data_IF_972071053657
#
_entry.id   IF_972071053657
#
_cell.length_a   1.000
_cell.length_b   1.000
_cell.length_c   1.000
_cell.angle_alpha   90.00
_cell.angle_beta   90.00
_cell.angle_gamma   90.00
#
_symmetry.space_group_name_H-M   'P 1'
#
loop_
_entity.id
_entity.type
_entity.pdbx_description
1 polymer ?
#
# COMPACT_ATOMS: atom_id res chain seq x y z
N UNK A 1 26.50 43.09 4.17
CA UNK A 1 25.30 43.95 3.66
C UNK A 1 23.98 43.29 5.00
N UNK A 2 23.20 44.05 5.45
CA UNK A 2 22.45 43.34 6.31
C UNK A 2 21.20 43.28 5.94
N UNK A 3 20.48 42.18 6.28
CA UNK A 3 18.82 42.13 5.23
C UNK A 3 18.08 43.14 5.66
N UNK A 4 17.68 43.81 5.09
CA UNK A 4 16.15 45.34 5.54
C UNK A 4 15.32 44.66 5.79
N UNK A 5 14.92 44.20 7.52
CA UNK A 5 13.60 44.22 8.24
C UNK A 5 12.74 44.51 7.48
N UNK A 6 11.78 44.08 6.62
CA UNK A 6 10.71 43.82 5.54
C UNK A 6 9.75 44.74 7.04
N UNK A 7 9.26 46.02 7.01
CA UNK A 7 7.99 46.12 8.04
C UNK A 7 6.85 45.13 7.98
N UNK A 8 6.78 44.51 8.99
CA UNK A 8 5.64 44.00 9.31
C UNK A 8 4.42 45.17 8.81
N UNK A 9 3.28 44.99 7.83
CA UNK A 9 2.54 45.97 7.46
C UNK A 9 1.49 45.29 8.15
N UNK A 10 0.72 46.19 8.95
CA UNK A 10 -0.24 45.52 9.58
C UNK A 10 -1.56 44.74 9.00
N UNK A 11 -1.64 43.25 9.21
CA UNK A 11 -2.66 42.80 8.29
C UNK A 11 -4.70 43.93 8.60
N UNK A 12 -4.87 44.01 7.95
CA UNK A 12 -6.38 44.71 8.04
C UNK A 12 -6.99 43.42 8.26
N UNK A 13 -7.49 43.96 9.69
CA UNK A 13 -8.93 43.35 10.34
C UNK A 13 -9.96 42.88 9.29
N UNK A 14 -10.08 41.43 9.42
CA UNK A 14 -11.24 40.76 8.51
C UNK A 14 -12.44 41.29 9.37
N UNK A 15 -13.57 41.62 8.56
CA UNK A 15 -14.47 41.94 8.50
C UNK A 15 -15.34 41.03 9.41
N UNK A 16 -16.10 41.44 10.56
CA UNK A 16 -16.97 40.29 11.39
C UNK A 16 -17.79 39.34 10.75
N UNK A 17 -18.83 39.93 9.58
CA UNK A 17 -19.30 38.97 8.72
C UNK A 17 -18.55 38.31 7.77
N UNK A 18 -17.65 38.51 7.20
CA UNK A 18 -16.77 37.72 6.37
C UNK A 18 -15.79 36.31 7.20
N UNK A 19 -15.76 37.03 8.69
CA UNK A 19 -15.42 35.94 9.92
C UNK A 19 -16.57 34.73 9.78
N UNK A 20 -17.60 35.33 10.05
CA UNK A 20 -18.58 34.24 10.29
C UNK A 20 -18.84 33.64 8.96
N UNK A 21 -18.92 33.93 7.55
CA UNK A 21 -19.24 33.23 6.62
C UNK A 21 -18.51 32.51 6.36
N UNK A 22 -16.78 32.53 6.98
CA UNK A 22 -15.80 32.02 6.56
C UNK A 22 -16.12 30.66 7.77
N UNK A 23 -16.36 30.76 9.10
CA UNK A 23 -16.66 29.80 9.95
C UNK A 23 -17.72 28.38 9.50
N UNK A 24 -19.07 29.60 8.95
CA UNK A 24 -20.30 28.97 8.11
C UNK A 24 -19.90 27.98 7.31
N UNK A 25 -18.87 28.57 6.02
CA UNK A 25 -18.78 27.76 4.79
C UNK A 25 -17.31 26.52 5.80
N UNK A 26 -16.88 26.73 7.02
CA UNK A 26 -16.05 25.40 7.32
C UNK A 26 -17.01 24.33 7.75
N UNK A 27 -17.95 24.50 8.36
CA UNK A 27 -18.71 24.25 9.04
C UNK A 27 -19.45 22.89 8.14
N UNK A 28 -19.67 23.79 6.92
CA UNK A 28 -20.49 23.09 5.82
C UNK A 28 -19.45 22.03 4.92
N UNK A 29 -18.24 22.15 5.04
CA UNK A 29 -17.01 21.38 4.31
C UNK A 29 -17.07 20.33 5.08
N UNK A 30 -16.82 20.03 6.52
CA UNK A 30 -16.62 19.46 7.69
C UNK A 30 -17.68 18.41 7.45
N UNK A 31 -19.15 19.13 7.74
CA UNK A 31 -20.44 18.05 7.42
C UNK A 31 -20.20 17.37 6.45
N UNK A 32 -19.88 17.95 5.27
CA UNK A 32 -19.73 16.74 3.84
C UNK A 32 -19.10 15.88 4.14
N UNK A 33 -17.82 16.53 4.43
CA UNK A 33 -17.18 15.37 5.01
C UNK A 33 -16.94 14.30 5.89
N UNK A 34 -17.91 14.48 6.65
CA UNK A 34 -18.38 13.45 7.35
C UNK A 34 -19.55 12.52 6.55
N UNK A 35 -20.31 13.28 6.11
CA UNK A 35 -21.33 12.72 4.99
C UNK A 35 -20.62 11.74 4.26
N UNK A 36 -19.74 12.15 3.36
CA UNK A 36 -18.73 11.10 2.37
C UNK A 36 -18.35 10.52 2.73
N UNK A 37 -17.43 10.42 4.19
CA UNK A 37 -17.03 9.37 5.08
C UNK A 37 -17.48 8.66 5.81
N UNK A 38 -18.67 8.82 6.10
CA UNK A 38 -19.72 8.19 7.37
C UNK A 38 -21.07 7.29 6.51
N UNK A 39 -21.16 8.08 5.08
CA UNK A 39 -22.38 7.77 4.52
C UNK A 39 -22.09 7.05 3.50
N UNK A 40 -21.10 7.55 2.37
CA UNK A 40 -21.08 7.32 1.21
C UNK A 40 -20.14 6.18 0.71
N UNK A 41 -18.93 6.50 1.28
CA UNK A 41 -17.70 5.60 1.57
C UNK A 41 -17.86 4.25 2.74
N UNK A 42 -18.90 4.47 3.04
CA UNK A 42 -19.47 3.21 4.14
C UNK A 42 -20.27 2.35 3.27
N UNK A 43 -21.03 2.53 2.15
CA UNK A 43 -22.15 1.64 1.82
C UNK A 43 -21.26 1.14 0.43
N UNK A 44 -20.22 1.43 -0.37
CA UNK A 44 -19.08 1.28 -1.11
C UNK A 44 -18.36 0.58 -0.71
N UNK A 45 -17.45 -0.72 -1.47
CA UNK A 45 -16.46 -1.22 -1.63
C UNK A 45 -15.94 0.31 -2.31
N UNK A 46 -15.08 0.91 -1.72
CA UNK A 46 -14.45 2.12 -2.25
C UNK A 46 -12.97 1.51 -1.74
N UNK A 47 -12.21 0.03 -1.52
CA UNK A 47 -11.11 0.27 -0.92
C UNK A 47 -10.51 1.58 -0.44
N UNK A 48 -9.08 1.64 -1.19
CA UNK A 48 -8.70 3.05 -0.34
C UNK A 48 -8.59 3.99 -1.02
N UNK A 49 -9.18 3.86 -2.28
CA UNK A 49 -9.44 5.50 -3.18
C UNK A 49 -10.17 6.01 -3.09
N UNK A 50 -10.22 6.70 -2.17
CA UNK A 50 -11.41 8.31 -2.14
C UNK A 50 -11.21 8.89 -2.60
N UNK A 51 -12.32 9.72 -2.86
CA UNK A 51 -12.08 11.33 -3.49
C UNK A 51 -11.83 12.35 -2.54
N UNK A 52 -10.97 13.58 -2.67
CA UNK A 52 -10.52 14.85 -2.02
C UNK A 52 -12.13 15.67 -1.69
N UNK A 53 -11.95 16.89 -1.10
CA UNK A 53 -13.15 17.81 -0.89
C UNK A 53 -12.58 19.06 -2.22
N UNK A 54 -11.42 18.32 -2.74
CA UNK A 54 -10.96 19.28 -4.50
C UNK A 54 -11.88 18.76 -5.31
N UNK A 55 -11.59 16.96 -4.88
CA UNK A 55 -12.26 16.51 -6.34
C UNK A 55 -13.71 16.56 -6.43
N UNK A 56 -14.40 16.90 -5.19
CA UNK A 56 -15.17 17.02 -5.33
C UNK A 56 -16.09 18.49 -5.82
N UNK A 57 -15.45 19.45 -5.47
CA UNK A 57 -15.47 20.66 -5.49
C UNK A 57 -15.23 21.30 -6.66
N UNK A 58 -14.51 20.63 -7.27
CA UNK A 58 -13.65 21.43 -8.50
C UNK A 58 -13.81 20.09 -9.89
N UNK A 59 -13.85 18.82 -9.57
CA UNK A 59 -14.18 17.84 -10.40
C UNK A 59 -15.47 18.07 -11.27
N UNK A 60 -15.87 17.12 -12.24
CA UNK A 60 -16.70 17.17 -12.89
C UNK A 60 -17.52 15.85 -12.80
N UNK A 61 -17.10 15.14 -12.12
CA UNK A 61 -17.27 13.67 -11.40
C UNK A 61 -18.39 13.72 -10.50
N UNK A 62 -18.25 14.44 -9.67
CA UNK A 62 -19.49 15.12 -8.29
C UNK A 62 -20.32 15.99 -8.51
N UNK A 63 -21.30 15.79 -9.18
CA UNK A 63 -22.24 17.52 -9.37
C UNK A 63 -23.22 17.69 -8.23
N UNK A 64 -23.60 16.08 -7.72
CA UNK A 64 -24.41 15.80 -6.80
C UNK A 64 -23.99 16.20 -5.61
N UNK A 65 -22.77 15.86 -5.17
CA UNK A 65 -22.04 16.16 -4.41
C UNK A 65 -21.50 17.78 -3.82
N UNK A 66 -21.35 18.23 -5.48
CA UNK A 66 -21.13 19.53 -5.15
C UNK A 66 -21.93 20.46 -4.73
N UNK A 67 -23.17 20.24 -5.22
CA UNK A 67 -24.20 20.85 -4.75
C UNK A 67 -25.02 20.87 -3.48
N UNK A 68 -24.54 20.00 -2.73
CA UNK A 68 -24.66 19.77 -1.06
C UNK A 68 -23.29 21.10 -0.57
N UNK A 69 -22.09 21.33 -1.40
CA UNK A 69 -21.52 22.34 -0.74
C UNK A 69 -22.16 23.87 -0.95
N UNK A 70 -22.86 24.03 -1.24
CA UNK A 70 -23.58 25.45 -1.99
C UNK A 70 -24.57 25.87 -0.55
N UNK A 71 -24.23 26.99 -0.30
CA UNK A 71 -24.35 28.62 0.81
C UNK A 71 -26.21 28.23 0.98
N UNK A 72 -26.84 28.03 0.22
CA UNK A 72 -28.51 28.13 0.51
C UNK A 72 -29.16 26.89 1.17
N UNK A 73 -28.14 26.24 1.64
CA UNK A 73 -28.70 24.93 1.85
C UNK A 73 -28.21 24.68 3.76
N UNK A 74 -27.97 25.83 4.09
CA UNK A 74 -28.19 26.38 5.44
C UNK A 74 -29.64 26.30 6.44
N UNK A 75 -30.36 27.13 5.72
CA UNK A 75 -31.57 26.89 6.12
C UNK A 75 -32.92 26.21 5.58
N UNK A 76 -32.10 24.88 4.70
CA UNK A 76 -32.83 24.98 3.77
C UNK A 76 -33.47 22.78 4.31
N UNK A 77 -32.86 22.61 5.15
CA UNK A 77 -32.93 21.32 6.27
C UNK A 77 -33.75 20.12 4.90
N UNK A 78 -35.02 20.38 4.01
CA UNK A 78 -35.48 19.55 3.15
C UNK A 78 -34.75 19.25 1.76
N UNK A 79 -34.49 20.54 1.26
CA UNK A 79 -33.31 20.34 0.09
C UNK A 79 -31.96 19.80 0.33
N UNK A 80 -31.51 20.13 1.64
CA UNK A 80 -30.54 18.86 1.91
C UNK A 80 -30.82 17.44 2.14
N UNK A 81 -31.40 17.05 2.71
CA UNK A 81 -32.45 16.08 2.77
C UNK A 81 -32.25 15.28 1.54
N UNK A 82 -33.16 15.87 0.52
CA UNK A 82 -32.94 15.39 -0.88
C UNK A 82 -31.85 15.14 -1.55
N UNK A 83 -30.75 16.01 -1.82
CA UNK A 83 -29.79 16.05 -2.55
C UNK A 83 -28.91 15.16 -1.54
N UNK A 84 -28.94 15.05 -0.60
CA UNK A 84 -28.15 13.79 0.05
C UNK A 84 -28.66 12.24 -0.16
N UNK A 85 -29.80 12.31 -0.67
CA UNK A 85 -30.72 11.00 -1.49
C UNK A 85 -30.30 10.90 -2.84
N UNK A 86 -30.02 11.86 -3.91
CA UNK A 86 -29.82 12.21 -4.68
C UNK A 86 -28.37 11.25 -4.80
N UNK A 87 -27.37 11.97 -3.96
CA UNK A 87 -25.93 11.84 -4.06
C UNK A 87 -25.81 10.30 -3.39
N UNK A 88 -26.70 10.02 -2.44
CA UNK A 88 -26.31 8.17 -2.26
C UNK A 88 -26.56 7.56 -3.42
N UNK A 89 -27.82 8.01 -4.61
CA UNK A 89 -28.18 7.09 -5.23
C UNK A 89 -26.78 7.09 -6.32
N UNK A 90 -26.43 8.06 -6.58
CA UNK A 90 -25.28 8.58 -7.89
C UNK A 90 -23.82 7.88 -7.46
N UNK A 91 -23.45 8.44 -6.23
CA UNK A 91 -22.56 8.22 -5.60
C UNK A 91 -21.30 7.21 -6.58
N UNK A 92 -21.91 5.52 -6.18
CA UNK A 92 -21.29 4.77 -6.49
C UNK A 92 -20.76 4.69 -8.22
N UNK A 93 -21.64 5.18 -9.59
CA UNK A 93 -21.37 5.93 -10.42
C UNK A 93 -20.54 6.61 -11.25
N UNK A 94 -20.61 7.77 -10.08
CA UNK A 94 -19.70 8.65 -9.87
C UNK A 94 -18.05 9.15 -9.67
N UNK A 95 -17.99 7.62 -8.59
CA UNK A 95 -16.72 7.31 -7.68
C UNK A 95 -15.91 6.50 -8.93
N UNK A 96 -16.87 5.69 -9.72
CA UNK A 96 -16.18 4.34 -10.66
C UNK A 96 -15.60 5.80 -11.77
N UNK A 97 -16.56 6.62 -12.29
CA UNK A 97 -16.00 7.23 -13.41
C UNK A 97 -15.35 8.34 -12.82
N UNK A 98 -15.30 8.86 -11.87
CA UNK A 98 -13.94 9.99 -11.17
C UNK A 98 -12.58 8.29 -11.06
N UNK A 99 -12.59 7.34 -10.61
CA UNK A 99 -11.52 6.47 -10.91
C UNK A 99 -11.16 6.66 -12.09
N UNK A 100 -11.87 6.16 -13.19
CA UNK A 100 -11.25 5.94 -14.04
C UNK A 100 -10.47 7.14 -15.24
N UNK A 101 -11.21 8.20 -15.07
CA UNK A 101 -10.72 9.71 -15.11
C UNK A 101 -8.89 10.06 -14.32
N UNK A 102 -8.75 9.65 -13.02
CA UNK A 102 -7.48 9.53 -12.41
C UNK A 102 -6.65 9.18 -13.08
N UNK A 103 -7.14 7.50 -13.20
CA UNK A 103 -6.54 6.92 -13.62
C UNK A 103 -5.72 6.89 -15.05
N UNK A 104 -6.76 7.68 -15.97
CA UNK A 104 -6.11 7.91 -17.63
C UNK A 104 -5.17 9.19 -16.98
N UNK A 105 -5.39 10.19 -16.32
CA UNK A 105 -4.60 11.51 -16.11
C UNK A 105 -3.15 10.78 -15.48
N UNK A 106 -2.85 9.49 -14.56
CA UNK A 106 -1.77 9.16 -14.36
C UNK A 106 -1.06 8.04 -15.56
N UNK A 107 -1.69 7.67 -16.55
CA UNK A 107 -1.35 7.23 -17.67
C UNK A 107 -0.56 8.19 -18.58
N UNK A 108 -1.34 9.24 -19.24
CA UNK A 108 -1.24 10.06 -19.80
C UNK A 108 -0.26 11.05 -19.23
N UNK A 109 0.39 11.70 -17.74
CA UNK A 109 1.55 11.63 -17.21
C UNK A 109 2.77 11.15 -17.45
N UNK A 110 2.51 9.62 -17.45
CA UNK A 110 4.11 9.02 -17.67
C UNK A 110 3.91 8.77 -19.27
N UNK A 111 3.02 8.89 -20.09
CA UNK A 111 3.00 8.66 -21.42
C UNK A 111 3.75 10.04 -22.15
N UNK A 112 3.91 10.97 -21.51
CA UNK A 112 4.55 12.10 -21.71
C UNK A 112 6.01 12.07 -21.80
N UNK A 113 6.64 10.88 -21.65
CA UNK A 113 8.29 10.90 -21.85
C UNK A 113 9.10 10.70 -20.60
N UNK A 114 8.34 10.00 -19.43
CA UNK A 114 9.25 10.15 -18.21
C UNK A 114 10.31 8.87 -18.88
N UNK A 115 11.59 9.00 -18.62
CA UNK A 115 12.74 8.07 -18.82
C UNK A 115 12.22 6.77 -17.84
N UNK A 116 12.57 5.24 -18.98
CA UNK A 116 11.99 4.29 -18.11
C UNK A 116 10.89 3.19 -18.14
N UNK A 117 10.33 3.64 -19.01
CA UNK A 117 8.96 3.19 -19.24
C UNK A 117 8.72 2.43 -20.73
N UNK A 118 9.62 1.19 -20.05
CA UNK A 118 9.13 -0.02 -21.75
C UNK A 118 7.78 -0.30 -21.74
N UNK A 119 7.43 -0.57 -22.70
CA UNK A 119 6.40 -0.81 -23.46
C UNK A 119 4.81 -0.27 -23.23
N UNK A 120 5.10 1.08 -23.05
CA UNK A 120 3.44 1.94 -23.04
C UNK A 120 3.07 2.25 -24.51
N UNK A 121 2.09 1.79 -24.03
CA UNK A 121 0.75 1.50 -25.22
C UNK A 121 0.87 3.32 -25.92
N UNK A 122 0.41 2.73 -27.27
CA UNK A 122 0.13 4.70 -27.88
C UNK A 122 -0.99 5.61 -27.28
N UNK A 123 -0.46 6.79 -27.64
CA UNK A 123 -1.53 7.50 -27.20
C UNK A 123 -2.67 7.36 -26.95
N UNK A 124 -3.25 7.00 -28.26
CA UNK A 124 -4.51 6.76 -28.84
C UNK A 124 -5.40 5.46 -28.26
N UNK A 125 -4.44 4.44 -27.69
CA UNK A 125 -4.50 3.03 -26.74
C UNK A 125 -5.63 3.52 -26.34
N UNK A 126 -6.71 2.17 -26.59
CA UNK A 126 -8.15 2.17 -25.93
C UNK A 126 -7.78 2.32 -24.14
N UNK A 127 -8.87 2.44 -23.39
CA UNK A 127 -8.93 2.79 -21.99
C UNK A 127 -8.65 1.54 -21.41
N UNK A 128 -9.37 0.09 -21.83
CA UNK A 128 -8.96 -1.36 -21.71
C UNK A 128 -7.27 -1.29 -21.59
N UNK A 129 -6.69 -1.16 -22.22
CA UNK A 129 -4.82 -0.90 -22.78
C UNK A 129 -3.94 -0.41 -21.82
N UNK A 130 -4.76 1.07 -21.58
CA UNK A 130 -3.47 1.75 -20.89
C UNK A 130 -4.20 1.57 -18.88
N UNK A 131 -5.66 1.24 -18.88
CA UNK A 131 -5.91 0.21 -17.90
C UNK A 131 -4.88 -1.28 -17.39
N UNK A 132 -4.73 -1.71 -18.72
CA UNK A 132 -4.08 -3.14 -18.18
C UNK A 132 -2.16 -2.66 -18.17
N UNK A 133 -2.06 -1.44 -18.46
CA UNK A 133 -0.65 -1.57 -18.81
C UNK A 133 -0.28 -0.78 -17.21
N UNK A 134 -1.18 0.29 -16.95
CA UNK A 134 -1.19 0.59 -15.12
C UNK A 134 -1.02 -0.62 -14.14
N UNK A 135 -1.40 -2.37 -14.54
CA UNK A 135 -1.59 -3.27 -13.93
C UNK A 135 -0.62 -4.34 -14.17
N UNK A 136 0.35 -3.92 -14.35
CA UNK A 136 1.66 -4.21 -15.03
C UNK A 136 2.40 -4.79 -13.57
N UNK A 137 2.75 -5.72 -13.37
CA UNK A 137 3.59 -5.95 -12.21
C UNK A 137 5.08 -4.89 -12.12
N UNK A 138 5.48 -4.80 -13.48
CA UNK A 138 6.43 -3.82 -14.10
C UNK A 138 6.28 -2.25 -13.48
N UNK A 139 4.40 -1.66 -13.62
CA UNK A 139 4.58 -0.68 -13.92
C UNK A 139 4.55 -0.21 -12.18
N UNK A 140 5.70 0.54 -11.45
CA UNK A 140 5.56 1.32 -10.23
C UNK A 140 6.02 2.51 -9.91
N UNK A 141 5.63 3.23 -9.16
CA UNK A 141 5.31 4.80 -8.85
C UNK A 141 6.58 5.15 -8.00
N UNK A 142 6.73 6.34 -7.69
CA UNK A 142 7.75 6.76 -6.57
C UNK A 142 6.67 8.17 -6.08
N UNK A 143 6.67 8.58 -5.01
CA UNK A 143 6.18 10.07 -4.21
C UNK A 143 7.74 10.86 -4.53
N UNK A 144 7.81 12.06 -5.51
CA UNK A 144 8.50 12.56 -5.45
C UNK A 144 8.92 13.37 -4.44
N UNK A 145 8.07 13.69 -3.49
CA UNK A 145 7.72 14.32 -2.04
C UNK A 145 8.82 13.84 -0.69
N UNK A 146 8.73 12.29 -0.84
CA UNK A 146 9.81 11.82 -0.08
C UNK A 146 10.81 11.62 -0.34
N UNK A 147 11.29 11.85 -1.63
CA UNK A 147 13.09 11.68 -1.87
C UNK A 147 13.48 13.75 -1.36
N UNK A 148 12.50 14.18 -1.71
CA UNK A 148 13.22 15.69 -0.88
C UNK A 148 12.79 16.08 0.63
N UNK A 149 12.36 14.82 1.61
CA UNK A 149 11.90 14.90 2.88
C UNK A 149 10.42 15.89 3.26
N UNK A 150 10.01 16.54 2.23
CA UNK A 150 9.41 17.53 2.20
C UNK A 150 7.27 16.51 2.00
N UNK A 151 7.29 15.60 2.35
CA UNK A 151 6.34 14.98 2.91
C UNK A 151 7.00 14.13 4.13
N UNK A 152 6.57 14.77 5.19
CA UNK A 152 5.96 14.18 6.50
C UNK A 152 5.39 13.46 6.59
N UNK A 153 4.18 13.25 5.86
CA UNK A 153 3.40 11.83 6.08
C UNK A 153 3.66 11.02 5.12
N UNK A 154 4.63 10.88 4.53
CA UNK A 154 5.17 9.54 4.02
C UNK A 154 6.06 9.18 4.54
N UNK A 155 7.34 9.73 5.66
CA UNK A 155 8.23 9.68 6.49
C UNK A 155 7.60 9.08 7.92
N UNK A 156 6.39 9.92 8.33
CA UNK A 156 6.21 9.98 9.41
C UNK A 156 5.40 8.74 9.81
N UNK A 157 4.81 7.80 9.04
CA UNK A 157 3.66 6.60 9.03
C UNK A 157 4.72 5.51 9.53
N UNK A 158 5.84 5.65 9.17
CA UNK A 158 6.31 4.37 9.88
C UNK A 158 6.84 4.22 11.04
N UNK A 159 6.76 4.89 11.70
CA UNK A 159 7.74 5.19 13.16
C UNK A 159 6.74 4.46 14.74
N UNK A 160 5.71 4.31 14.32
CA UNK A 160 4.83 3.77 15.59
C UNK A 160 3.67 2.81 15.81
N UNK A 161 3.16 2.13 14.52
CA UNK A 161 1.68 1.54 14.41
C UNK A 161 2.59 0.37 13.47
N UNK A 162 2.65 -0.58 14.11
CA UNK A 162 2.12 -2.05 13.80
C UNK A 162 1.66 -2.68 12.21
N UNK A 163 1.11 -1.73 11.82
CA UNK A 163 0.05 -1.60 10.55
C UNK A 163 0.58 -0.70 9.56
N UNK A 164 1.61 -0.43 10.00
CA UNK A 164 1.80 0.96 8.71
C UNK A 164 1.68 0.47 6.84
N UNK A 165 0.97 0.75 6.45
CA UNK A 165 0.54 -0.24 4.82
C UNK A 165 2.08 -0.41 4.04
N UNK A 166 2.04 -1.80 3.87
CA UNK A 166 3.19 -2.04 3.21
C UNK A 166 3.53 -0.82 1.81
N UNK A 167 4.79 -0.18 1.81
CA UNK A 167 4.91 0.89 1.42
C UNK A 167 4.89 0.77 -0.34
N UNK A 168 5.63 -0.85 -0.64
CA UNK A 168 5.71 -1.32 -2.01
C UNK A 168 4.07 -1.66 -2.74
N UNK A 169 3.35 -1.94 -1.71
CA UNK A 169 1.83 -2.23 -2.18
C UNK A 169 1.48 -0.81 -2.68
N UNK A 170 1.44 0.21 -1.57
CA UNK A 170 0.85 1.22 -1.89
C UNK A 170 1.22 2.07 -3.07
N UNK A 171 2.45 2.03 -3.88
CA UNK A 171 3.09 2.83 -4.78
C UNK A 171 2.81 2.03 -6.06
N UNK A 172 1.75 1.32 -6.17
CA UNK A 172 1.11 0.54 -7.70
C UNK A 172 -0.28 0.49 -7.34
N UNK A 173 -0.64 0.63 -8.65
CA UNK A 173 -2.07 0.78 -9.76
C UNK A 173 -2.74 -0.53 -8.78
N UNK A 174 -3.97 -0.20 -8.21
CA UNK A 174 -4.78 0.71 -8.09
C UNK A 174 -4.53 2.16 -6.98
N UNK A 175 -3.49 1.31 -6.03
CA UNK A 175 -3.64 1.66 -4.74
C UNK A 175 -2.94 3.04 -4.49
N UNK A 176 -1.43 3.51 -5.42
CA UNK A 176 -1.32 4.53 -6.01
C UNK A 176 -2.05 5.77 -6.03
N UNK A 177 -3.21 5.43 -6.11
CA UNK A 177 -4.41 6.89 -6.46
C UNK A 177 -4.85 7.22 -5.44
N UNK A 178 -4.47 6.05 -4.19
CA UNK A 178 -4.73 6.79 -2.21
C UNK A 178 -4.00 7.44 -1.54
N UNK A 179 -2.22 7.27 -2.48
CA UNK A 179 -1.25 7.88 -1.67
C UNK A 179 -1.90 9.58 -1.31
N UNK A 180 -1.56 9.91 -0.30
CA UNK A 180 -1.75 10.70 0.42
C UNK A 180 -1.45 12.27 -0.09
N UNK A 181 -0.29 12.53 -0.51
CA UNK A 181 0.51 13.52 -1.67
C UNK A 181 -0.03 13.64 -2.65
N UNK A 182 -0.64 12.78 -3.15
CA UNK A 182 -1.88 13.05 -4.71
C UNK A 182 -2.65 13.83 -4.44
N UNK A 183 -3.76 14.00 -3.13
CA UNK A 183 -5.06 14.90 -2.59
C UNK A 183 -4.29 15.50 -2.14
N UNK A 184 -4.99 17.39 -2.22
CA UNK A 184 -4.79 18.05 -1.26
C UNK A 184 -4.80 17.47 0.65
N UNK A 185 -4.70 18.41 0.99
CA UNK A 185 -4.93 17.84 2.80
C UNK A 185 -6.28 17.70 2.67
N UNK A 186 -6.79 16.94 3.63
CA UNK A 186 -7.98 16.81 3.47
C UNK A 186 -8.63 17.10 4.69
N UNK A 187 -7.16 18.21 5.49
CA UNK A 187 -8.06 19.17 6.46
C UNK A 187 -8.95 20.17 6.34
N UNK A 188 -10.06 20.53 6.31
CA UNK A 188 -10.99 21.22 6.49
C UNK A 188 -10.52 23.05 6.89
N UNK A 189 -8.87 22.95 7.38
CA UNK A 189 -8.40 24.30 7.77
C UNK A 189 -7.70 24.80 6.40
N UNK A 190 -7.85 23.57 5.27
CA UNK A 190 -6.88 24.14 4.04
C UNK A 190 -7.14 25.03 2.78
N UNK A 191 -7.49 26.47 2.85
CA UNK A 191 -8.56 27.29 2.29
C UNK A 191 -8.94 27.34 1.09
N UNK A 192 -7.59 26.24 0.69
CA UNK A 192 -8.33 26.01 -1.27
C UNK A 192 -7.73 23.92 -1.14
N UNK A 193 -8.85 23.44 -1.04
CA UNK A 193 -8.67 21.56 -0.93
C UNK A 193 -8.24 21.24 -2.38
N UNK A 194 -6.97 20.71 -2.74
CA UNK A 194 -6.92 20.25 -4.00
C UNK A 194 -7.27 18.79 -4.51
N UNK A 195 -7.69 19.16 -5.95
CA UNK A 195 -8.15 18.11 -6.62
C UNK A 195 -6.94 16.83 -6.45
N UNK A 196 -6.98 15.65 -7.00
CA UNK A 196 -6.34 14.83 -7.40
C UNK A 196 -5.52 14.93 -8.82
N UNK A 197 -3.72 14.97 -8.54
CA UNK A 197 -3.25 15.13 -9.26
C UNK A 197 -1.59 14.44 -9.09
N UNK A 198 -0.93 13.59 -10.56
CA UNK A 198 -0.11 12.84 -10.72
C UNK A 198 1.29 13.92 -10.54
N UNK A 199 0.94 15.03 -10.35
CA UNK A 199 2.23 16.16 -10.39
C UNK A 199 3.27 15.24 -9.54
N UNK A 200 3.07 15.03 -8.75
CA UNK A 200 4.21 14.61 -7.47
C UNK A 200 4.38 12.55 -7.57
N UNK A 201 4.29 12.44 -8.77
CA UNK A 201 4.65 11.06 -9.18
C UNK A 201 5.89 11.09 -10.42
N UNK A 202 6.33 10.36 -9.95
CA UNK A 202 7.20 9.65 -10.50
C UNK A 202 7.40 8.10 -10.93
N UNK A 203 8.09 7.84 -12.94
CA UNK A 203 8.26 6.58 -12.43
C UNK A 203 9.31 5.54 -11.42
N UNK A 204 8.90 4.60 -11.13
CA UNK A 204 10.09 3.95 -9.96
C UNK A 204 11.23 2.95 -10.99
N UNK A 205 11.96 3.54 -11.90
CA UNK A 205 12.85 2.77 -12.71
C UNK A 205 13.81 1.70 -11.77
N UNK A 206 14.04 1.76 -10.86
CA UNK A 206 14.90 0.99 -10.09
C UNK A 206 14.06 -0.27 -9.58
N UNK A 207 13.53 0.33 -8.95
CA UNK A 207 12.48 -0.90 -8.54
C UNK A 207 11.57 -1.22 -9.41
N UNK A 208 11.23 -1.02 -10.68
CA UNK A 208 10.41 -1.47 -12.19
C UNK A 208 11.60 -2.45 -12.37
N UNK A 209 13.10 -2.45 -12.49
CA UNK A 209 13.78 -3.42 -13.21
C UNK A 209 14.13 -4.88 -12.45
N UNK A 210 13.88 -4.06 -11.09
CA UNK A 210 14.06 -4.99 -9.78
C UNK A 210 12.78 -6.07 -9.67
N UNK A 211 11.18 -5.63 -10.19
CA UNK A 211 10.30 -6.34 -10.55
C UNK A 211 10.28 -7.26 -11.82
N UNK A 212 10.99 -6.16 -13.08
CA UNK A 212 11.25 -7.37 -14.15
C UNK A 212 11.96 -8.70 -13.61
N UNK A 213 12.92 -8.59 -13.26
CA UNK A 213 13.70 -9.97 -12.62
C UNK A 213 12.70 -10.58 -11.53
N UNK A 214 12.13 -10.59 -10.56
CA UNK A 214 11.16 -11.05 -9.75
C UNK A 214 10.06 -11.88 -10.91
N UNK A 215 9.48 -11.34 -11.95
CA UNK A 215 8.58 -11.88 -12.31
C UNK A 215 9.10 -12.72 -13.60
N UNK A 216 10.57 -12.62 -13.96
CA UNK A 216 11.27 -13.93 -14.57
C UNK A 216 11.53 -14.53 -13.68
N UNK A 217 12.04 -14.40 -12.55
CA UNK A 217 12.27 -15.59 -11.69
C UNK A 217 10.95 -16.41 -11.43
N UNK A 218 9.62 -15.53 -10.94
CA UNK A 218 8.35 -16.53 -10.96
C UNK A 218 7.67 -17.26 -11.98
N UNK A 219 9.12 -16.86 -13.40
CA UNK A 219 8.51 -18.10 -14.51
C UNK A 219 7.17 -17.03 -15.32
N UNK A 220 7.29 -15.96 -15.65
CA UNK A 220 5.97 -15.17 -16.10
C UNK A 220 7.01 -14.13 -16.69
N UNK A 221 6.67 -13.37 -17.65
CA UNK A 221 6.79 -12.87 -18.78
C UNK A 221 6.60 -11.18 -18.23
N UNK A 222 7.89 -10.59 -17.75
CA UNK A 222 7.61 -8.87 -17.92
C UNK A 222 6.76 -7.80 -18.18
N UNK A 223 6.66 -8.22 -19.58
CA UNK A 223 5.85 -7.58 -20.36
C UNK A 223 4.38 -8.22 -20.42
N UNK A 224 3.60 -8.67 -19.68
CA UNK A 224 2.48 -9.24 -19.56
C UNK A 224 1.75 -9.44 -18.50
N UNK A 225 2.66 -9.64 -17.33
CA UNK A 225 2.10 -10.31 -15.99
C UNK A 225 1.96 -8.89 -15.40
N UNK A 226 0.80 -8.87 -14.72
CA UNK A 226 0.02 -8.02 -13.61
C UNK A 226 0.50 -8.54 -12.50
N UNK A 227 0.20 -7.82 -11.32
CA UNK A 227 0.67 -8.16 -9.94
C UNK A 227 -0.28 -8.80 -9.43
N UNK A 228 -1.07 -9.06 -9.96
CA UNK A 228 -2.52 -10.04 -9.78
C UNK A 228 -1.51 -11.51 -10.07
N UNK A 229 -1.52 -11.71 -11.34
CA UNK A 229 -0.20 -12.53 -11.72
C UNK A 229 0.56 -13.52 -10.50
N UNK A 230 1.34 -12.31 -10.66
CA UNK A 230 2.37 -12.25 -9.50
C UNK A 230 1.79 -12.93 -8.09
N UNK A 231 0.43 -12.11 -7.59
CA UNK A 231 0.49 -12.50 -6.30
C UNK A 231 -0.65 -14.07 -6.57
N UNK A 232 -0.92 -14.55 -7.87
CA UNK A 232 -1.67 -15.66 -8.24
C UNK A 232 -0.69 -16.50 -8.65
N UNK A 233 0.55 -16.84 -8.79
CA UNK A 233 1.74 -17.28 -9.44
C UNK A 233 2.42 -17.80 -7.48
N UNK A 234 2.03 -17.00 -6.37
CA UNK A 234 3.11 -17.16 -4.81
C UNK A 234 4.35 -17.25 -5.51
N UNK A 235 5.06 -17.36 -6.20
CA UNK A 235 6.10 -17.95 -5.99
C UNK A 235 7.11 -17.77 -4.63
N UNK A 236 8.06 -18.55 -4.41
CA UNK A 236 8.82 -18.61 -3.45
C UNK A 236 9.99 -18.75 -3.18
N UNK A 237 10.70 -17.33 -3.66
CA UNK A 237 11.78 -16.73 -4.31
C UNK A 237 12.62 -15.95 -2.97
N UNK A 238 13.96 -16.64 -3.14
CA UNK A 238 15.01 -15.86 -2.45
C UNK A 238 16.25 -14.94 -3.27
N UNK A 239 16.89 -14.67 -2.90
CA UNK A 239 18.15 -13.54 -2.95
C UNK A 239 19.22 -14.54 -3.36
N UNK A 240 19.69 -14.62 -4.51
CA UNK A 240 20.88 -15.22 -4.82
C UNK A 240 22.16 -14.63 -3.77
N UNK A 241 22.67 -13.32 -4.35
CA UNK A 241 23.29 -12.96 -3.38
C UNK A 241 23.61 -12.93 -1.94
N UNK A 242 22.69 -12.65 -1.42
CA UNK A 242 22.35 -12.69 0.36
C UNK A 242 22.68 -14.25 0.82
N UNK A 243 22.23 -15.24 -0.47
CA UNK A 243 22.23 -17.08 -0.30
C UNK A 243 23.54 -17.22 0.03
N UNK A 244 24.83 -16.27 -1.36
CA UNK A 244 26.51 -17.11 -1.36
C UNK A 244 27.32 -16.20 -0.54
N UNK A 245 26.56 -14.79 -0.17
CA UNK A 245 27.38 -13.99 0.91
C UNK A 245 26.99 -14.42 2.26
N UNK A 246 26.41 -15.35 2.84
CA UNK A 246 26.36 -15.81 4.15
C UNK A 246 25.49 -14.84 5.12
N UNK A 247 24.40 -13.95 4.63
CA UNK A 247 23.76 -13.36 5.71
C UNK A 247 22.46 -14.15 5.72
N UNK A 248 22.41 -13.71 7.40
CA UNK A 248 21.84 -15.03 7.98
C UNK A 248 20.36 -14.82 7.75
N UNK A 249 19.68 -13.28 7.27
CA UNK A 249 18.52 -12.69 6.76
C UNK A 249 18.22 -13.64 5.44
N UNK A 250 19.20 -13.98 4.68
CA UNK A 250 19.40 -14.24 3.50
C UNK A 250 18.26 -16.00 3.37
N UNK A 251 18.53 -16.57 4.15
CA UNK A 251 17.69 -18.04 4.27
C UNK A 251 16.54 -17.88 3.85
N UNK A 252 16.03 -16.91 3.57
CA UNK A 252 14.52 -16.97 3.44
C UNK A 252 13.27 -17.33 2.05
N UNK A 253 12.49 -17.88 1.94
CA UNK A 253 11.90 -18.16 1.05
C UNK A 253 10.84 -17.30 1.40
N UNK A 254 10.86 -16.46 0.28
CA UNK A 254 9.82 -14.78 0.55
C UNK A 254 9.20 -14.93 -0.92
N UNK A 255 7.39 -14.06 -0.41
CA UNK A 255 7.02 -13.99 -1.59
C UNK A 255 7.84 -12.61 -2.48
N UNK A 256 6.99 -12.42 -3.53
CA UNK A 256 8.04 -11.51 -4.40
C UNK A 256 7.75 -9.72 -3.61
N UNK A 257 6.31 -9.25 -2.99
CA UNK A 257 6.61 -8.27 -1.97
C UNK A 257 7.57 -8.59 -1.00
N UNK A 258 7.72 -9.46 -0.24
CA UNK A 258 9.20 -9.25 0.78
C UNK A 258 9.87 -9.41 -0.14
N UNK A 259 10.45 -9.99 -1.13
CA UNK A 259 11.32 -9.50 -1.84
C UNK A 259 11.73 -7.99 -2.26
N UNK A 260 11.02 -7.50 -2.59
CA UNK A 260 10.76 -6.14 -2.69
C UNK A 260 11.27 -5.09 -1.22
N UNK A 261 10.82 -5.28 -0.06
CA UNK A 261 11.41 -5.09 1.40
C UNK A 261 12.60 -5.38 1.33
N UNK A 262 13.16 -6.76 0.95
CA UNK A 262 14.32 -7.29 1.28
C UNK A 262 15.52 -6.14 0.54
N UNK A 263 14.85 -6.11 -0.93
CA UNK A 263 15.69 -5.29 -1.35
C UNK A 263 16.19 -3.94 -1.00
N UNK A 264 15.54 -3.26 -0.43
CA UNK A 264 15.38 -1.61 -0.16
C UNK A 264 16.26 -1.80 1.37
N UNK A 265 15.73 -2.75 1.74
CA UNK A 265 16.59 -2.68 3.42
C UNK A 265 18.23 -3.27 2.95
N UNK A 266 18.51 -4.48 1.75
CA UNK A 266 19.88 -5.00 2.19
C UNK A 266 20.90 -4.14 0.89
N UNK A 267 20.21 -3.74 -0.13
CA UNK A 267 20.71 -4.01 -1.63
C UNK A 267 20.56 -2.51 -2.13
N UNK A 268 18.95 -1.57 -1.92
CA UNK A 268 19.40 -0.17 -2.14
C UNK A 268 20.40 0.77 -2.14
N UNK A 269 21.26 0.44 -1.20
CA UNK A 269 22.54 1.38 -0.72
C UNK A 269 22.16 2.73 -0.43
N UNK A 270 20.52 2.55 -0.18
CA UNK A 270 20.21 3.93 0.77
C UNK A 270 20.11 3.27 1.86
N UNK A 271 20.98 3.93 3.16
CA UNK A 271 20.83 3.73 4.46
C UNK A 271 19.52 4.45 5.07
N UNK A 272 17.97 2.95 4.75
CA UNK A 272 17.09 3.59 5.16
C UNK A 272 16.71 3.22 6.73
N UNK A 273 18.13 2.90 7.75
CA UNK A 273 17.84 2.36 8.42
C UNK A 273 19.10 2.98 9.27
N UNK A 274 19.23 4.09 10.11
CA UNK A 274 20.57 4.50 11.01
C UNK A 274 20.70 3.53 12.29
N UNK A 275 19.86 2.42 12.56
CA UNK A 275 19.87 2.08 14.06
C UNK A 275 20.66 0.27 13.97
N UNK A 276 21.00 -0.26 12.68
CA UNK A 276 21.91 -1.41 12.45
C UNK A 276 23.09 -0.85 11.31
N UNK A 277 24.13 -0.10 11.50
CA UNK A 277 25.30 -0.13 10.41
C UNK A 277 25.76 -1.83 10.41
N UNK A 278 25.53 -1.94 9.15
CA UNK A 278 25.80 -2.73 8.70
C UNK A 278 27.53 -2.68 8.17
N UNK A 279 28.73 -3.25 8.66
CA UNK A 279 30.15 -3.06 8.29
C UNK A 279 29.91 -2.75 7.42
N UNK A 280 31.00 -1.54 6.87
CA UNK A 280 30.96 -0.96 5.63
C UNK A 280 31.44 -1.55 4.35
N UNK A 281 32.00 -2.39 4.62
CA UNK A 281 32.62 -3.83 3.83
C UNK A 281 31.41 -5.09 3.28
N UNK A 282 30.21 -5.01 4.07
CA UNK A 282 28.96 -5.27 3.31
C UNK A 282 27.89 -4.15 2.81
N UNK A 283 28.14 -3.19 2.71
CA UNK A 283 27.52 -2.27 1.67
C UNK A 283 28.35 -2.24 0.37
N UNK A 284 26.87 -2.90 -0.29
CA UNK A 284 27.13 -3.33 -1.47
C UNK A 284 26.85 -1.47 -2.52
N UNK A 285 27.82 -1.85 -3.28
CA UNK A 285 27.82 -0.64 -4.49
C UNK A 285 26.57 -0.11 -5.26
N UNK A 286 25.96 1.00 -4.25
CA UNK A 286 24.93 0.95 -4.46
C UNK A 286 24.16 1.05 -6.47
N UNK A 287 22.99 0.16 -6.84
CA UNK A 287 22.58 -0.47 -7.79
C UNK A 287 23.75 -1.43 -8.72
N UNK A 288 24.01 -2.32 -7.63
CA UNK A 288 24.28 -3.95 -7.66
C UNK A 288 22.80 -4.46 -8.51
N UNK A 289 22.97 -5.60 -9.83
CA UNK A 289 21.69 -6.28 -10.08
C UNK A 289 21.75 -7.48 -9.01
N UNK A 290 20.44 -7.65 -8.62
CA UNK A 290 20.11 -8.91 -7.67
C UNK A 290 19.37 -9.93 -8.31
N UNK A 291 20.10 -11.01 -8.36
CA UNK A 291 19.45 -12.00 -8.69
C UNK A 291 18.54 -12.85 -7.95
N UNK A 292 17.50 -13.07 -8.55
CA UNK A 292 16.70 -14.29 -7.46
C UNK A 292 16.30 -15.28 -7.94
N UNK A 293 16.25 -16.43 -7.00
CA UNK A 293 15.98 -17.72 -7.26
C UNK A 293 14.98 -18.28 -6.75
N UNK A 294 13.99 -18.51 -7.42
CA UNK A 294 12.62 -19.68 -7.33
C UNK A 294 12.60 -20.67 -6.83
N UNK A 295 12.75 -21.18 -5.57
CA UNK A 295 12.64 -22.62 -4.99
C UNK A 295 12.07 -23.77 -6.42
N UNK A 296 12.40 -24.64 -6.59
CA UNK A 296 12.30 -25.88 -7.34
C UNK A 296 10.68 -26.12 -6.44
N UNK A 297 9.82 -26.79 -7.45
CA UNK A 297 8.53 -26.80 -7.11
C UNK A 297 7.61 -27.88 -5.81
N UNK A 298 9.02 -28.86 -5.80
CA UNK A 298 8.54 -29.53 -4.87
C UNK A 298 8.87 -28.37 -3.28
N UNK A 299 9.86 -27.82 -2.82
CA UNK A 299 10.25 -27.01 -2.27
C UNK A 299 9.73 -25.83 -1.75
N UNK A 300 9.24 -25.33 -2.91
CA UNK A 300 7.79 -24.17 -2.97
C UNK A 300 6.69 -24.66 -2.37
N UNK A 301 6.08 -25.73 -3.44
CA UNK A 301 5.08 -26.09 -2.36
C UNK A 301 5.18 -26.31 -0.41
N UNK A 302 6.05 -26.74 -0.15
CA UNK A 302 6.43 -27.07 0.80
C UNK A 302 6.40 -25.34 1.72
N UNK A 303 7.24 -24.99 1.36
CA UNK A 303 6.97 -23.44 1.67
C UNK A 303 5.67 -22.53 1.74
N UNK A 304 4.66 -23.00 0.63
CA UNK A 304 3.15 -23.21 1.12
C UNK A 304 2.66 -23.27 2.02
N UNK A 305 3.11 -24.82 2.08
CA UNK A 305 2.86 -25.37 3.42
C UNK A 305 2.86 -24.98 5.01
N UNK A 306 3.91 -24.46 4.67
CA UNK A 306 4.51 -23.62 6.21
C UNK A 306 4.27 -22.07 6.50
N UNK A 307 4.16 -22.14 5.18
CA UNK A 307 3.50 -20.14 5.33
C UNK A 307 2.37 -20.26 4.38
N UNK A 308 0.67 -20.49 4.66
CA UNK A 308 0.27 -20.60 3.22
C UNK A 308 0.07 -18.94 3.42
N UNK A 309 -0.37 -18.60 2.15
CA UNK A 309 -1.01 -17.66 1.32
C UNK A 309 -2.32 -17.04 2.31
N UNK A 310 -1.90 -16.53 2.51
CA UNK A 310 -3.22 -15.22 3.70
C UNK A 310 -4.12 -15.33 2.15
N UNK A 311 -5.22 -16.10 2.62
CA UNK A 311 -6.66 -15.88 1.49
C UNK A 311 -7.10 -14.97 0.99
N UNK A 312 -7.76 -14.61 0.39
CA UNK A 312 -8.72 -13.39 0.24
C UNK A 312 -9.52 -12.93 1.59
N UNK A 313 -10.21 -13.71 2.14
CA UNK A 313 -10.48 -13.91 3.73
C UNK A 313 -9.77 -12.76 4.41
N UNK A 314 -8.73 -13.18 4.41
CA UNK A 314 -7.51 -12.64 5.24
C UNK A 314 -7.29 -10.35 3.99
N UNK A 315 -7.75 -10.94 3.21
CA UNK A 315 -7.80 -9.72 2.03
C UNK A 315 -8.90 -8.84 2.33
N UNK A 316 -10.01 -9.30 3.17
CA UNK A 316 -11.25 -8.71 3.57
C UNK A 316 -11.14 -8.33 5.07
N UNK A 317 -11.09 -6.90 4.52
CA UNK A 317 -11.20 -6.17 6.45
C UNK A 317 -12.83 -5.84 6.48
N UNK A 318 -13.18 -6.47 7.65
CA UNK A 318 -14.32 -6.06 8.17
C UNK A 318 -14.61 -5.03 8.64
N UNK A 319 -15.61 -3.79 8.07
CA UNK A 319 -15.43 -2.52 9.03
C UNK A 319 -17.39 -2.39 9.32
N UNK A 320 -17.31 -2.41 10.78
CA UNK A 320 -18.82 -2.06 11.36
C UNK A 320 -18.99 -0.76 11.11
N UNK A 321 -20.27 -0.62 10.02
CA UNK A 321 -21.08 0.50 9.69
C UNK A 321 -21.64 0.96 11.06
N UNK A 322 -22.00 0.19 12.02
CA UNK A 322 -22.63 0.70 13.04
C UNK A 322 -22.03 1.27 14.38
N UNK A 323 -20.66 1.37 14.06
CA UNK A 323 -19.43 2.15 14.80
C UNK A 323 -19.28 3.43 14.13
N UNK A 324 -19.61 4.78 15.28
CA UNK A 324 -19.41 5.94 14.92
C UNK A 324 -17.36 6.22 14.66
N UNK A 325 -17.60 7.27 13.95
CA UNK A 325 -15.90 7.63 13.53
C UNK A 325 -14.72 7.73 14.67
N UNK A 326 -13.90 7.46 14.42
CA UNK A 326 -12.97 6.73 13.80
C UNK A 326 -13.79 5.01 13.63
N UNK A 327 -13.44 4.27 12.81
CA UNK A 327 -14.09 3.05 12.08
C UNK A 327 -13.45 2.07 12.71
N UNK A 328 -14.43 1.53 13.09
CA UNK A 328 -13.35 -0.01 13.58
C UNK A 328 -13.76 -1.24 12.72
N UNK A 329 -12.27 -1.50 12.03
CA UNK A 329 -11.84 -2.13 11.06
C UNK A 329 -11.46 -3.50 11.51
N UNK A 330 -12.17 -4.76 11.26
CA UNK A 330 -11.41 -5.90 11.81
C UNK A 330 -11.14 -6.71 10.53
N UNK A 331 -9.73 -7.05 10.98
CA UNK A 331 -8.78 -8.29 10.14
C UNK A 331 -9.70 -9.59 9.57
N UNK A 332 -10.19 -9.86 10.88
CA UNK A 332 -10.51 -10.93 10.60
C UNK A 332 -12.09 -11.19 10.81
N UNK A 333 -13.52 -11.73 10.25
CA UNK A 333 -14.54 -11.95 10.15
C UNK A 333 -15.10 -12.58 11.61
N UNK A 334 -14.69 -13.06 12.40
CA UNK A 334 -14.99 -13.81 13.89
C UNK A 334 -14.64 -12.23 14.86
N UNK A 335 -13.59 -11.64 14.62
CA UNK A 335 -13.59 -10.26 15.46
C UNK A 335 -14.79 -9.38 14.96
N UNK A 336 -15.18 -9.50 13.48
CA UNK A 336 -15.71 -8.45 13.27
C UNK A 336 -17.38 -8.79 14.09
N UNK A 337 -17.83 -10.55 13.76
CA UNK A 337 -19.09 -10.69 14.09
C UNK A 337 -18.98 -10.73 15.98
N UNK A 338 -17.97 -11.01 16.62
CA UNK A 338 -17.60 -10.88 17.62
C UNK A 338 -18.34 -9.57 18.28
N UNK A 339 -17.57 -8.51 17.27
CA UNK A 339 -17.95 -6.76 17.99
C UNK A 339 -19.33 -6.66 17.24
N UNK A 340 -19.89 -7.04 16.72
CA UNK A 340 -21.37 -6.75 16.09
C UNK A 340 -22.23 -7.10 17.25
N UNK A 341 -22.02 -8.27 17.44
CA UNK A 341 -22.70 -8.89 18.98
C UNK A 341 -22.70 -8.27 19.98
N UNK A 342 -21.69 -7.72 20.40
CA UNK A 342 -21.00 -7.89 21.72
C UNK A 342 -21.62 -5.79 22.08
N UNK A 343 -21.20 -5.62 20.78
CA UNK A 343 -21.01 -3.83 21.17
C UNK A 343 -22.52 -3.08 20.16
N UNK A 344 -23.17 -3.56 19.46
CA UNK A 344 -24.48 -2.87 18.82
C UNK A 344 -25.49 -3.96 18.86
N UNK A 345 -25.81 -5.12 19.98
CA UNK A 345 -26.68 -5.80 19.59
C UNK A 345 -27.24 -6.87 18.46
N UNK A 346 -26.46 -6.56 17.40
CA UNK A 346 -26.68 -7.32 16.26
C UNK A 346 -26.79 -8.78 16.54
N UNK A 347 -28.22 -9.62 16.53
CA UNK A 347 -28.56 -10.91 16.41
C UNK A 347 -27.49 -11.63 15.57
N UNK A 348 -27.53 -12.80 15.93
CA UNK A 348 -26.66 -13.64 15.11
C UNK A 348 -26.62 -14.20 14.16
N UNK A 349 -28.40 -14.64 13.78
CA UNK A 349 -27.80 -14.68 12.21
C UNK A 349 -28.17 -13.39 11.46
N UNK A 350 -27.63 -12.41 11.97
CA UNK A 350 -27.99 -10.98 11.27
C UNK A 350 -26.62 -10.81 11.08
N UNK A 351 -25.61 -11.03 11.96
CA UNK A 351 -24.30 -10.80 11.96
C UNK A 351 -23.55 -11.86 10.66
N UNK A 352 -23.71 -13.19 11.56
CA UNK A 352 -23.47 -14.35 10.01
C UNK A 352 -23.89 -14.06 8.51
N UNK A 353 -24.89 -12.96 8.55
CA UNK A 353 -25.44 -12.72 7.04
C UNK A 353 -24.68 -11.43 6.60
N UNK A 354 -23.62 -11.00 8.00
CA UNK A 354 -22.58 -9.98 7.43
C UNK A 354 -23.64 -8.62 7.63
N UNK A 355 -24.78 -8.58 8.11
CA UNK A 355 -25.70 -7.35 8.25
C UNK A 355 -24.64 -5.96 9.47
N UNK A 356 -24.23 -5.15 9.16
CA UNK A 356 -23.92 -4.18 9.63
C UNK A 356 -22.90 -4.42 9.78
N UNK A 357 -22.31 -4.94 8.70
CA UNK A 357 -20.21 -5.35 7.84
C UNK A 357 -20.33 -4.80 6.76
N UNK A 358 -19.33 -4.10 5.91
CA UNK A 358 -19.15 -3.70 4.39
C UNK A 358 -17.69 -4.24 5.12
N UNK A 359 -17.35 -5.45 3.81
CA UNK A 359 -15.82 -5.86 3.09
C UNK A 359 -15.33 -4.70 2.78
N UNK A 360 -14.22 -4.45 2.90
CA UNK A 360 -13.21 -3.61 2.50
C UNK A 360 -11.83 -3.83 2.04
N UNK A 361 -11.55 -3.87 0.94
CA UNK A 361 -10.22 -4.08 0.07
C UNK A 361 -9.03 -4.03 1.29
N UNK A 362 -8.58 -4.66 1.96
CA UNK A 362 -7.85 -4.44 2.88
C UNK A 362 -6.16 -5.15 1.97
N UNK A 363 -6.43 -5.45 0.88
CA UNK A 363 -4.91 -5.75 0.22
C UNK A 363 -3.29 -4.94 0.48
N UNK A 364 -3.83 -3.63 1.45
CA UNK A 364 -2.24 -3.30 1.45
C UNK A 364 -1.98 -3.60 3.00
N UNK A 365 -3.30 -3.60 3.70
CA UNK A 365 -2.83 -4.45 5.27
C UNK A 365 -3.53 -5.30 5.30
N UNK A 366 -3.15 -6.82 4.40
CA UNK A 366 -2.77 -8.20 4.35
C UNK A 366 -0.99 -8.14 4.40
N UNK A 367 -0.52 -8.39 5.76
CA UNK A 367 0.50 -9.26 5.72
C UNK A 367 0.88 -9.98 4.59
N UNK A 368 2.24 -10.26 4.11
CA UNK A 368 2.50 -11.48 3.28
C UNK A 368 2.06 -12.64 3.85
N UNK A 369 2.33 -13.39 3.38
CA UNK A 369 2.70 -14.89 4.36
C UNK A 369 3.54 -15.07 4.92
N UNK A 370 3.78 -15.46 5.73
CA UNK A 370 4.95 -15.74 7.10
C UNK A 370 5.91 -16.12 6.06
N UNK A 371 7.60 -15.32 6.46
CA UNK A 371 8.70 -15.99 6.02
C UNK A 371 9.28 -17.45 5.73
N UNK A 372 9.78 -18.24 5.07
CA UNK A 372 9.53 -19.61 5.30
C UNK A 372 11.65 -19.46 5.07
N UNK A 373 11.91 -20.09 6.16
CA UNK A 373 13.44 -20.47 6.30
C UNK A 373 13.97 -21.69 5.20
N UNK A 374 14.75 -21.48 4.82
CA UNK A 374 15.18 -23.17 3.67
C UNK A 374 15.62 -23.73 4.78
N UNK A 375 15.98 -23.50 5.62
CA UNK A 375 16.48 -24.96 6.88
C UNK A 375 15.23 -25.48 7.38
N UNK A 376 13.81 -24.63 7.40
CA UNK A 376 12.89 -25.78 8.10
C UNK A 376 12.74 -26.34 6.81
N UNK A 377 12.38 -25.96 5.36
CA UNK A 377 12.34 -26.94 4.63
C UNK A 377 13.18 -28.08 4.40
N UNK A 378 14.36 -28.05 4.81
CA UNK A 378 15.11 -29.20 5.30
C UNK A 378 14.61 -30.01 6.35
N UNK A 379 14.64 -29.32 7.47
CA UNK A 379 13.54 -30.22 8.89
C UNK A 379 12.51 -30.85 7.76
N UNK A 380 11.86 -30.57 7.21
CA UNK A 380 10.64 -31.31 6.39
C UNK A 380 11.08 -32.46 5.68
N UNK A 381 12.38 -32.62 5.64
CA UNK A 381 12.94 -33.65 5.09
C UNK A 381 13.18 -33.38 3.27
N UNK A 382 13.06 -32.28 2.90
CA UNK A 382 13.70 -31.62 1.66
C UNK A 382 15.24 -32.11 1.30
N UNK A 383 15.60 -32.58 0.69
CA UNK A 383 16.80 -32.27 0.10
C UNK A 383 17.40 -31.83 -1.36
N UNK A 384 16.90 -31.48 -2.05
CA UNK A 384 16.59 -30.88 -3.41
C UNK A 384 15.88 -29.57 -3.19
N UNK A 385 16.63 -27.91 -3.39
CA UNK A 385 15.30 -26.62 -2.79
C UNK A 385 15.95 -25.84 -3.87
N UNK A 386 16.55 -26.42 -5.00
CA UNK A 386 16.90 -24.89 -5.97
C UNK A 386 16.73 -26.00 -7.08
N UNK A 387 16.44 -25.44 -8.60
CA UNK A 387 16.28 -26.27 -9.81
C UNK A 387 17.78 -26.69 -10.28
N UNK A 388 18.63 -25.74 -9.89
CA UNK A 388 20.55 -26.60 -10.02
C UNK A 388 20.94 -27.04 -9.20
N UNK A 389 21.39 -28.35 -8.76
CA UNK A 389 22.53 -29.04 -8.14
C UNK A 389 23.83 -28.25 -7.90
N UNK A 390 23.95 -27.17 -8.62
CA UNK A 390 24.81 -26.78 -8.07
C UNK A 390 25.09 -25.83 -6.80
N UNK A 391 23.73 -25.19 -7.44
CA UNK A 391 23.26 -24.04 -5.64
C UNK A 391 22.95 -24.36 -4.60
N UNK A 392 22.31 -25.88 -4.77
CA UNK A 392 22.15 -27.28 -3.64
C UNK A 392 23.75 -27.56 -3.05
N UNK A 393 24.36 -27.59 -3.94
CA UNK A 393 25.28 -28.32 -3.48
C UNK A 393 26.25 -26.93 -2.77
N UNK A 394 26.08 -25.75 -3.28
CA UNK A 394 26.67 -24.53 -2.60
C UNK A 394 26.06 -24.28 -0.98
N UNK A 395 24.80 -24.29 -1.17
CA UNK A 395 24.19 -24.07 0.22
C UNK A 395 24.72 -24.95 1.15
N UNK A 396 24.56 -26.31 0.68
CA UNK A 396 24.84 -27.72 1.55
C UNK A 396 26.16 -27.37 2.09
N UNK A 397 27.11 -27.09 1.34
CA UNK A 397 28.40 -26.93 1.85
C UNK A 397 28.46 -25.75 2.92
N UNK A 398 27.47 -24.87 2.58
CA UNK A 398 27.50 -23.35 3.53
C UNK A 398 26.93 -23.96 5.26
N UNK A 399 26.00 -24.39 4.81
CA UNK A 399 25.38 -25.30 5.94
C UNK A 399 26.25 -25.83 6.98
N UNK A 400 27.10 -26.89 6.80
CA UNK A 400 28.29 -27.52 7.25
C UNK A 400 29.34 -26.51 7.35
N UNK A 401 29.54 -25.48 7.05
CA UNK A 401 30.35 -24.62 7.14
C UNK A 401 30.30 -23.57 8.45
N UNK A 402 29.01 -23.64 8.37
CA UNK A 402 28.06 -22.64 9.66
C UNK A 402 27.89 -23.15 10.73
N UNK A 403 27.68 -25.20 10.80
CA UNK A 403 27.47 -25.42 11.94
C UNK A 403 28.26 -26.37 12.27
N UNK A 404 29.35 -26.52 11.53
CA UNK A 404 30.42 -27.64 11.86
C UNK A 404 30.03 -29.01 11.23
N UNK A 405 28.72 -29.46 11.67
CA UNK A 405 27.94 -30.74 10.93
C UNK A 405 26.52 -30.36 10.33
N UNK A 406 25.75 -30.87 9.61
CA UNK A 406 24.65 -30.83 9.30
C UNK A 406 23.73 -31.16 10.49
N UNK A 407 22.96 -30.18 11.64
CA UNK A 407 21.98 -29.88 12.27
C UNK A 407 21.00 -30.87 11.67
N UNK A 408 21.03 -31.96 12.41
CA UNK A 408 19.62 -33.18 12.47
C UNK A 408 18.53 -32.39 12.76
N UNK A 409 18.85 -31.50 13.99
CA UNK A 409 18.36 -30.64 14.68
C UNK A 409 18.52 -29.24 14.83
N UNK A 410 18.00 -28.34 14.30
CA UNK A 410 18.01 -26.58 14.56
C UNK A 410 17.21 -26.45 16.00
N UNK A 411 17.98 -25.70 17.17
CA UNK A 411 17.42 -25.26 18.07
C UNK A 411 16.22 -24.35 17.89
N UNK A 412 14.76 -25.01 18.60
CA UNK A 412 13.84 -23.62 18.05
C UNK A 412 14.05 -22.42 18.59
N UNK A 413 14.40 -21.67 18.00
CA UNK A 413 14.93 -20.15 18.10
C UNK A 413 13.61 -19.79 17.83
N UNK A 414 12.73 -19.48 18.74
CA UNK A 414 11.81 -18.93 18.10
C UNK A 414 11.97 -17.99 16.75
N UNK A 415 10.99 -17.72 15.93
CA UNK A 415 11.04 -16.83 14.32
C UNK A 415 11.06 -15.23 14.47
N UNK A 416 11.05 -15.08 16.29
CA UNK A 416 11.61 -13.56 16.43
C UNK A 416 12.98 -13.03 16.50
N UNK A 417 13.52 -13.99 16.12
CA UNK A 417 15.34 -13.75 15.74
C UNK A 417 15.83 -13.42 14.14
N UNK A 418 15.09 -13.45 13.14
CA UNK A 418 15.18 -12.59 12.21
C UNK A 418 15.17 -10.86 12.74
N UNK A 419 16.33 -10.72 12.08
CA UNK A 419 16.54 -8.73 12.09
C UNK A 419 14.89 -8.51 11.48
N UNK A 420 14.52 -8.79 10.54
CA UNK A 420 13.86 -8.89 9.88
C UNK A 420 12.14 -8.83 10.44
N UNK A 421 11.84 -10.01 11.50
CA UNK A 421 10.36 -9.89 12.38
C UNK A 421 10.55 -9.13 13.41
N UNK A 422 11.66 -8.73 13.90
CA UNK A 422 11.98 -7.63 14.93
C UNK A 422 11.53 -6.32 14.76
N UNK A 423 11.74 -5.69 13.01
CA UNK A 423 10.83 -4.74 12.36
C UNK A 423 9.58 -4.50 12.77
N UNK A 424 8.78 -5.69 12.29
CA UNK A 424 7.34 -6.20 12.57
C UNK A 424 6.48 -6.60 13.64
N UNK A 425 7.34 -6.53 14.92
CA UNK A 425 7.12 -6.91 16.41
C UNK A 425 7.06 -5.40 16.87
N UNK A 426 5.76 -5.38 17.65
CA UNK A 426 5.87 -4.01 18.43
C UNK A 426 7.15 -4.23 19.78
N UNK A 427 7.59 -2.99 19.25
CA UNK A 427 8.55 -2.49 20.85
C UNK A 427 7.57 -2.22 21.89
N UNK A 428 7.61 -3.48 22.90
CA UNK A 428 7.22 -2.92 24.16
C UNK A 428 8.33 -2.22 25.11
N UNK A 429 8.12 -1.08 24.75
CA UNK A 429 9.07 -0.08 25.82
C UNK A 429 8.52 -0.32 27.14
N UNK A 430 9.21 -0.64 28.03
CA UNK A 430 9.02 -0.70 29.80
C UNK A 430 9.60 0.58 30.39
#
# INVERSE_FOLDING_TARGET
MAPKKRGNKSAKAIPPALKQALANARKRKESIVVFIRDDLLLSEDTGLVTPSLGDIAHGDAFPDLRALLEARLEDDATERARLEQVARASFPTALQAWRGTIALQLFDRFAKGGPGMANLPPKDASVKQKLHWLSLATTLFMCTRALDGSCADCADDVDDDDNAPDYDKMMRYPYVLSHKCLRGSDSATDDTPRAWSPATLAPDSSRTRLVADLVRASGLDPASATYQDMDACDARLTCKLCLEKNLLDADCASTWWDCMGHFDAAHSGVDVNPVMPLPCELRYPVGGRVDWVRLNPTAEAKARELAPRRTKDFGLAWRCVSCPAPFKVFQHRSIAEGHGLMWHGLGREAVQRGEGFVTVDNYLNVDGPELVYIWQLRQAGLSQYFPTPELDAFYFKKLIKMFGKIPTTFPSRPAEKCAWSKFNQPGKRG
#
